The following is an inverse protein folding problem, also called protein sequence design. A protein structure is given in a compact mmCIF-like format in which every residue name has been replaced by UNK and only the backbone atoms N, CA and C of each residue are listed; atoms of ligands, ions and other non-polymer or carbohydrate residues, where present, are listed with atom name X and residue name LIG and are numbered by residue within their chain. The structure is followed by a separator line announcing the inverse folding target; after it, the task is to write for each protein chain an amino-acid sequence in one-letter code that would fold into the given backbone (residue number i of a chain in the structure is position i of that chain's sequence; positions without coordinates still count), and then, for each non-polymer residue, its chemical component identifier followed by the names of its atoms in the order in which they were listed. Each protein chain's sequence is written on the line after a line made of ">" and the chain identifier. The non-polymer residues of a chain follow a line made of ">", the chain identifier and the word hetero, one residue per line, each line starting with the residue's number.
data_IF_791936939929
#
_entry.id   IF_791936939929
#
_cell.length_a   1.000
_cell.length_b   1.000
_cell.length_c   1.000
_cell.angle_alpha   90.00
_cell.angle_beta   90.00
_cell.angle_gamma   90.00
#
_symmetry.space_group_name_H-M   'P 1'
#
loop_
_entity.id
_entity.type
_entity.pdbx_description
1 polymer ?
#
# COMPACT_ATOMS: atom_id res chain seq x y z
N UNK A 1 8.67 -13.43 -6.45
CA UNK A 1 8.39 -13.63 -5.06
C UNK A 1 6.51 -13.91 -5.54
N UNK A 2 5.90 -15.34 -5.03
CA UNK A 2 4.36 -15.19 -5.31
C UNK A 2 3.54 -13.91 -3.99
N UNK A 3 2.44 -13.53 -4.66
CA UNK A 3 1.86 -12.26 -4.15
C UNK A 3 1.33 -13.31 -3.11
N UNK A 4 1.31 -12.47 -1.81
CA UNK A 4 0.64 -13.41 -0.38
C UNK A 4 -0.86 -13.51 -0.53
N UNK A 5 -1.40 -12.40 -0.59
CA UNK A 5 -3.12 -12.77 -2.04
C UNK A 5 -3.30 -13.32 -2.83
N UNK A 6 -4.45 -14.36 -2.95
CA UNK A 6 -4.29 -14.83 -4.07
C UNK A 6 -6.13 -14.89 -3.89
N UNK A 7 -6.43 -15.19 -5.81
CA UNK A 7 -7.50 -15.39 -6.38
C UNK A 7 -8.25 -16.13 -5.87
N UNK A 8 -9.05 -16.35 -4.89
CA UNK A 8 -9.54 -16.85 -3.77
C UNK A 8 -9.92 -17.45 -2.34
N UNK A 9 -8.78 -17.27 -1.79
CA UNK A 9 -8.73 -17.62 -0.58
C UNK A 9 -9.03 -17.21 0.35
N UNK A 10 -8.44 -15.58 0.52
CA UNK A 10 -9.11 -14.37 1.18
C UNK A 10 -10.35 -13.65 1.44
N UNK A 11 -11.18 -14.16 0.73
CA UNK A 11 -12.82 -13.66 0.84
C UNK A 11 -13.53 -12.99 2.22
N UNK A 12 -12.62 -13.62 3.24
CA UNK A 12 -12.83 -13.03 4.44
C UNK A 12 -11.78 -12.46 5.26
N UNK A 13 -11.59 -11.76 6.33
CA UNK A 13 -10.53 -11.32 7.52
C UNK A 13 -10.61 -12.71 8.13
N UNK A 14 -11.32 -13.50 8.47
CA UNK A 14 -10.83 -14.78 9.17
C UNK A 14 -10.21 -16.12 8.27
N UNK A 15 -10.05 -15.76 6.89
CA UNK A 15 -9.44 -16.37 6.30
C UNK A 15 -8.09 -16.03 5.41
N UNK A 16 -8.22 -14.69 5.75
CA UNK A 16 -6.82 -13.96 5.46
C UNK A 16 -5.95 -14.13 7.00
N UNK A 17 -6.51 -13.94 8.34
CA UNK A 17 -5.61 -14.18 9.52
C UNK A 17 -5.63 -15.45 9.64
N UNK A 18 -6.41 -16.70 9.33
CA UNK A 18 -5.58 -17.87 9.68
C UNK A 18 -4.85 -17.95 8.60
N UNK A 19 -4.87 -17.86 7.59
CA UNK A 19 -3.65 -18.14 6.28
C UNK A 19 -2.44 -17.16 7.08
N UNK A 20 -2.39 -15.78 7.10
CA UNK A 20 -1.27 -15.24 7.63
C UNK A 20 -1.12 -14.89 8.87
N UNK A 21 -1.72 -15.88 9.81
CA UNK A 21 -1.16 -15.64 11.31
C UNK A 21 0.14 -15.81 11.30
N UNK A 22 0.27 -17.60 10.88
CA UNK A 22 1.83 -17.85 10.87
C UNK A 22 2.83 -17.28 10.86
N UNK A 23 2.45 -17.06 9.79
CA UNK A 23 3.64 -16.11 8.87
C UNK A 23 4.27 -14.57 9.49
N UNK A 24 3.04 -13.98 10.33
CA UNK A 24 3.12 -13.09 10.74
C UNK A 24 3.75 -13.29 12.09
N UNK A 25 3.41 -14.12 12.37
CA UNK A 25 4.11 -14.39 13.90
C UNK A 25 5.41 -15.07 13.46
N UNK A 26 6.07 -15.65 12.76
CA UNK A 26 7.28 -16.07 12.24
C UNK A 26 7.93 -14.66 11.74
N UNK A 27 7.52 -13.36 11.76
CA UNK A 27 8.34 -11.97 11.31
C UNK A 27 7.97 -11.76 9.90
N UNK A 28 7.02 -12.25 8.59
CA UNK A 28 6.71 -11.92 7.61
C UNK A 28 6.32 -10.82 8.01
N UNK A 29 6.96 -9.43 7.30
CA UNK A 29 7.02 -7.80 7.13
C UNK A 29 4.74 -8.24 6.22
N UNK A 30 5.77 -8.58 4.80
CA UNK A 30 4.28 -8.95 3.97
C UNK A 30 2.75 -9.19 5.02
N UNK A 31 2.88 -10.24 5.68
CA UNK A 31 2.08 -10.89 5.80
C UNK A 31 1.69 -9.93 7.37
N UNK A 32 2.26 -9.64 8.24
CA UNK A 32 1.68 -8.50 9.00
C UNK A 32 1.27 -7.23 8.41
N UNK A 33 1.73 -6.39 7.60
CA UNK A 33 0.98 -5.37 6.68
C UNK A 33 -0.10 -5.77 6.56
N UNK A 34 -0.29 -7.05 5.72
CA UNK A 34 -1.69 -7.26 5.73
C UNK A 34 -2.99 -7.59 6.52
N UNK A 35 -2.35 -8.26 7.70
CA UNK A 35 -3.65 -8.01 8.28
C UNK A 35 -3.64 -6.91 9.27
N UNK A 36 -2.70 -6.00 9.62
CA UNK A 36 -2.80 -4.75 9.69
C UNK A 36 -3.86 -3.97 9.31
N UNK A 37 -3.68 -4.23 7.60
CA UNK A 37 -4.61 -3.50 6.84
C UNK A 37 -6.25 -3.92 6.92
N UNK A 38 -6.30 -5.50 6.98
CA UNK A 38 -7.30 -5.91 7.18
C UNK A 38 -8.18 -5.63 8.70
N UNK A 39 -7.63 -5.54 9.67
CA UNK A 39 -8.17 -5.16 11.02
C UNK A 39 -8.44 -3.89 10.90
N UNK A 40 -7.56 -2.54 10.29
CA UNK A 40 -8.05 -1.21 10.09
C UNK A 40 -9.29 -1.36 9.88
N UNK A 41 -9.47 -2.04 8.85
CA UNK A 41 -11.00 -1.85 7.85
C UNK A 41 -12.12 -2.66 8.80
N UNK A 42 -11.78 -3.64 9.49
CA UNK A 42 -12.77 -4.64 9.97
C UNK A 42 -12.94 -4.35 11.57
N UNK A 43 -12.19 -3.16 11.87
CA UNK A 43 -12.34 -2.30 13.20
C UNK A 43 -13.96 -1.91 13.52
N UNK A 44 -14.77 -1.69 12.59
CA UNK A 44 -15.96 -1.15 12.59
C UNK A 44 -16.68 -1.88 11.63
N UNK A 45 -18.15 -2.39 12.03
CA UNK A 45 -19.10 -3.22 11.55
C UNK A 45 -19.60 -2.24 10.83
N UNK A 46 -20.09 -2.93 9.20
CA UNK A 46 -20.73 -1.81 8.16
C UNK A 46 -22.20 -1.90 8.59
N UNK A 47 -22.07 -0.26 8.81
CA UNK A 47 -23.26 0.37 9.21
C UNK A 47 -24.52 -0.74 8.88
N UNK A 48 -25.76 -1.00 9.20
CA UNK A 48 -26.92 -1.30 9.00
C UNK A 48 -27.80 -0.25 8.02
N UNK A 49 -27.80 -0.41 6.37
CA UNK A 49 -28.75 0.29 5.79
C UNK A 49 -27.75 1.20 4.73
N UNK A 50 -26.28 0.90 4.65
CA UNK A 50 -25.15 1.75 3.63
C UNK A 50 -25.57 1.64 2.95
N UNK A 51 -26.02 0.96 2.31
CA UNK A 51 -27.22 0.63 0.62
C UNK A 51 -28.25 2.54 0.67
N UNK A 52 -28.35 3.23 1.64
CA UNK A 52 -29.12 3.94 1.57
C UNK A 52 -28.58 5.30 1.93
N UNK A 53 -27.37 5.69 2.12
CA UNK A 53 -26.92 6.31 2.53
C UNK A 53 -25.73 7.51 1.88
N UNK A 54 -25.76 6.79 0.89
CA UNK A 54 -24.62 7.54 -0.73
C UNK A 54 -24.87 7.15 -1.94
N UNK A 55 -25.45 8.00 -2.45
CA UNK A 55 -25.28 8.12 -3.96
C UNK A 55 -24.07 7.66 -4.95
N UNK A 56 -23.01 7.53 -4.44
CA UNK A 56 -21.77 7.59 -4.81
C UNK A 56 -21.47 6.39 -5.00
N UNK A 57 -21.23 6.07 -5.91
CA UNK A 57 -20.98 4.39 -6.72
C UNK A 57 -19.29 4.00 -6.00
N UNK A 58 -18.82 4.85 -5.94
CA UNK A 58 -17.26 4.80 -5.15
C UNK A 58 -17.67 3.95 -3.52
N UNK A 59 -18.12 4.89 -3.09
CA UNK A 59 -18.54 4.29 -1.61
C UNK A 59 -19.54 3.28 -1.55
N UNK A 60 -20.10 3.11 -2.62
CA UNK A 60 -21.56 2.09 -2.64
C UNK A 60 -20.73 0.63 -2.71
N UNK A 61 -19.61 0.33 -3.49
CA UNK A 61 -19.05 -0.53 -3.90
C UNK A 61 -17.76 -0.83 -3.03
N UNK A 62 -17.42 0.12 -2.50
CA UNK A 62 -16.24 -0.27 -1.23
C UNK A 62 -16.90 -0.94 0.04
N UNK A 63 -18.20 -0.12 0.24
CA UNK A 63 -18.99 -0.96 1.34
C UNK A 63 -19.73 -2.22 1.16
N UNK A 64 -20.07 -2.37 0.00
CA UNK A 64 -20.36 -4.08 -0.79
C UNK A 64 -19.18 -4.40 -0.48
N UNK A 65 -18.40 -4.65 -0.78
CA UNK A 65 -16.82 -5.31 -0.41
C UNK A 65 -16.39 -5.27 0.86
N UNK A 66 -16.37 -4.55 1.83
CA UNK A 66 -16.26 -4.24 3.22
C UNK A 66 -17.68 -5.08 3.82
N UNK A 67 -18.52 -5.27 3.53
CA UNK A 67 -19.31 -6.34 3.79
C UNK A 67 -19.78 -7.83 3.83
N UNK A 68 -19.23 -7.92 2.56
CA UNK A 68 -18.46 -9.46 2.18
C UNK A 68 -17.28 -9.60 3.10
N UNK A 69 -16.74 -8.86 2.85
CA UNK A 69 -14.89 -9.19 3.87
C UNK A 69 -14.84 -9.26 5.26
N UNK A 70 -15.47 -8.41 6.00
CA UNK A 70 -15.23 -8.28 7.48
C UNK A 70 -16.59 -8.99 7.93
N UNK A 71 -16.17 -10.49 7.80
CA UNK A 71 -17.36 -11.26 8.55
C UNK A 71 -17.73 -11.45 9.76
N UNK A 72 -16.47 -10.53 10.87
CA UNK A 72 -16.16 -10.61 11.97
C UNK A 72 -15.82 -8.48 12.27
N UNK A 73 -16.09 -8.04 13.12
CA UNK A 73 -15.16 -7.16 14.02
C UNK A 73 -14.39 -7.39 14.18
N UNK A 74 -12.99 -6.63 14.12
CA UNK A 74 -11.50 -7.34 14.62
C UNK A 74 -11.51 -6.15 16.39
N UNK A 75 -11.15 -7.03 17.42
CA UNK A 75 -11.02 -6.13 17.84
C UNK A 75 -9.80 -5.22 18.36
N UNK A 76 -9.94 -3.76 19.05
CA UNK A 76 -8.42 -3.17 19.65
C UNK A 76 -7.73 -4.16 19.72
N UNK A 77 -7.91 -4.83 21.12
CA UNK A 77 -6.40 -5.66 21.70
C UNK A 77 -5.60 -6.90 20.23
N UNK A 78 -7.10 -7.40 19.05
CA UNK A 78 -6.24 -8.06 18.03
C UNK A 78 -5.33 -6.94 17.34
N UNK A 79 -5.68 -5.72 16.91
CA UNK A 79 -5.13 -4.94 16.24
C UNK A 79 -3.92 -4.63 17.17
N UNK A 80 -3.45 -4.31 18.06
CA UNK A 80 -2.43 -3.78 18.73
C UNK A 80 -1.73 -5.01 19.22
N UNK A 81 -1.96 -6.00 19.03
CA UNK A 81 -1.15 -7.38 19.10
C UNK A 81 -0.81 -7.39 17.77
N UNK A 82 -1.37 -7.40 16.70
CA UNK A 82 -0.84 -7.04 15.18
C UNK A 82 0.44 -6.14 15.21
N UNK A 83 0.18 -4.77 15.72
CA UNK A 83 0.93 -3.81 15.27
C UNK A 83 2.44 -3.81 16.52
N UNK A 84 2.47 -4.83 17.77
CA UNK A 84 3.26 -4.99 18.53
C UNK A 84 4.17 -5.99 17.39
N UNK A 85 3.55 -6.94 17.15
CA UNK A 85 4.60 -7.63 16.66
C UNK A 85 5.01 -7.14 15.33
N UNK A 86 4.63 -6.17 14.20
CA UNK A 86 5.12 -5.36 13.32
C UNK A 86 6.52 -4.48 13.53
N UNK A 87 5.51 -3.94 15.20
CA UNK A 87 7.10 -3.08 15.37
C UNK A 87 8.09 -3.11 15.89
N UNK A 88 7.55 -5.13 16.66
CA UNK A 88 8.83 -5.90 16.79
C UNK A 88 9.74 -6.29 15.97
N UNK A 89 9.11 -6.73 14.96
CA UNK A 89 9.97 -7.08 13.48
C UNK A 89 10.58 -6.27 12.40
N UNK A 90 10.12 -4.87 13.03
CA UNK A 90 10.36 -3.76 12.17
C UNK A 90 12.09 -3.21 13.04
N UNK A 91 11.57 -2.94 13.80
CA UNK A 91 12.95 -2.36 15.51
C UNK A 91 14.32 -2.78 14.90
N UNK A 92 13.85 -4.53 14.88
CA UNK A 92 14.90 -5.79 14.50
C UNK A 92 15.74 -5.32 13.17
N UNK A 93 14.86 -4.97 11.98
CA UNK A 93 15.36 -4.30 10.70
C UNK A 93 16.32 -2.84 10.57
N UNK A 94 15.68 -1.89 11.33
CA UNK A 94 16.00 -0.61 11.50
C UNK A 94 16.04 -0.41 12.97
N UNK A 95 17.70 -1.29 13.47
CA UNK A 95 17.59 -0.78 14.79
C UNK A 95 17.96 0.83 15.24
N UNK A 96 18.67 1.17 14.39
CA UNK A 96 19.06 2.47 14.09
C UNK A 96 17.15 3.28 13.86
N UNK A 97 16.33 3.31 14.06
CA UNK A 97 15.11 3.40 13.61
C UNK A 97 14.44 3.75 14.94
N UNK A 98 15.26 3.22 16.28
CA UNK A 98 14.29 2.79 17.20
C UNK A 98 14.00 4.39 18.72
N UNK A 99 13.04 4.41 18.57
CA UNK A 99 12.27 4.39 19.77
C UNK A 99 11.98 6.14 20.05
N UNK A 100 12.56 7.36 20.29
CA UNK A 100 12.18 8.54 20.96
C UNK A 100 12.37 9.79 19.80
N UNK A 101 12.50 9.77 18.66
CA UNK A 101 12.81 10.79 17.42
C UNK A 101 11.52 10.96 16.28
N UNK A 102 11.19 11.61 15.58
CA UNK A 102 10.31 11.59 14.71
C UNK A 102 11.27 11.20 13.45
N UNK A 103 11.07 10.14 12.84
CA UNK A 103 11.78 9.80 11.65
C UNK A 103 11.58 10.43 10.84
N UNK A 104 12.93 11.04 9.42
CA UNK A 104 12.82 12.16 8.67
C UNK A 104 12.10 11.60 7.88
N UNK A 105 11.11 12.36 6.94
CA UNK A 105 10.70 12.09 5.45
C UNK A 105 11.69 11.54 4.59
N UNK A 106 13.17 12.02 4.74
CA UNK A 106 14.05 11.49 3.42
C UNK A 106 14.86 10.55 4.44
N UNK A 107 14.95 10.14 5.90
CA UNK A 107 14.84 8.45 6.08
C UNK A 107 14.09 7.09 5.29
N UNK A 108 12.76 8.01 5.32
CA UNK A 108 11.92 6.76 4.86
C UNK A 108 11.63 6.76 3.17
N UNK A 109 12.42 7.80 2.94
CA UNK A 109 12.37 7.88 1.10
C UNK A 109 13.78 7.07 0.96
N UNK A 110 14.94 7.44 1.52
CA UNK A 110 15.84 6.51 1.34
C UNK A 110 16.51 4.77 1.09
N UNK A 111 15.41 4.91 2.50
CA UNK A 111 14.83 3.44 2.62
C UNK A 111 13.89 2.53 1.81
N UNK A 112 13.27 3.33 1.07
CA UNK A 112 12.55 3.17 -0.18
C UNK A 112 13.34 2.54 -1.32
N UNK A 113 14.45 3.22 -1.39
CA UNK A 113 15.70 2.87 -2.62
C UNK A 113 16.38 1.78 -1.88
N UNK A 114 16.86 1.32 -0.52
CA UNK A 114 17.60 0.51 -0.10
C UNK A 114 17.23 -0.66 0.63
N UNK A 115 16.04 -0.96 0.51
CA UNK A 115 15.33 -2.19 1.07
C UNK A 115 14.04 -2.40 0.11
N UNK A 116 13.72 -3.52 0.34
CA UNK A 116 12.84 -4.31 -0.66
C UNK A 116 11.62 -4.31 0.34
N UNK A 117 11.27 -4.05 1.53
CA UNK A 117 10.84 -4.23 2.70
C UNK A 117 9.31 -3.07 2.04
N UNK A 118 8.36 -4.14 2.23
CA UNK A 118 7.17 -3.52 1.72
C UNK A 118 6.09 -2.60 2.95
N UNK A 119 6.51 -2.71 4.02
CA UNK A 119 6.19 -1.83 5.28
C UNK A 119 6.84 0.00 4.97
N UNK A 120 8.13 -0.12 4.36
CA UNK A 120 8.77 1.39 4.29
C UNK A 120 8.18 1.56 3.24
N UNK A 121 7.55 0.77 2.22
CA UNK A 121 6.89 1.47 0.88
C UNK A 121 5.78 1.98 0.89
N UNK A 122 4.60 1.41 2.25
CA UNK A 122 3.34 1.45 2.59
C UNK A 122 3.58 3.50 3.12
N UNK A 123 4.56 3.07 4.34
CA UNK A 123 5.05 4.44 4.95
C UNK A 123 5.21 5.47 3.72
N UNK A 124 6.00 4.73 3.00
CA UNK A 124 6.05 6.62 1.96
C UNK A 124 5.29 6.69 0.95
N UNK A 125 4.03 5.86 0.53
CA UNK A 125 3.15 5.98 0.11
C UNK A 125 1.84 7.13 0.51
N UNK A 126 1.71 6.39 2.13
CA UNK A 126 1.13 7.51 3.00
C UNK A 126 1.89 9.10 3.32
N UNK A 127 2.87 8.62 2.85
CA UNK A 127 3.60 10.55 3.16
C UNK A 127 3.87 11.47 1.62
N UNK A 128 3.45 11.12 0.40
CA UNK A 128 3.37 11.37 -0.09
C UNK A 128 2.79 12.83 -0.57
N UNK A 129 1.06 12.31 -0.20
CA UNK A 129 0.20 13.36 -0.46
C UNK A 129 0.22 14.51 0.51
N UNK A 130 0.80 13.84 1.57
CA UNK A 130 0.60 14.92 2.69
C UNK A 130 1.36 16.67 2.68
N UNK A 131 2.97 16.28 2.53
CA UNK A 131 3.83 17.56 2.45
C UNK A 131 4.97 17.12 1.73
N UNK A 132 4.87 16.15 0.76
CA UNK A 132 6.29 15.31 0.50
C UNK A 132 6.24 16.55 -1.10
N UNK A 133 5.87 17.89 -1.74
CA UNK A 133 6.41 18.53 -2.20
C UNK A 133 7.83 18.66 -2.32
N UNK A 134 9.18 18.72 -2.70
CA UNK A 134 10.12 18.91 -1.98
C UNK A 134 11.14 17.98 -1.49
N UNK A 135 10.63 16.64 -1.19
CA UNK A 135 11.67 16.15 -0.02
C UNK A 135 12.25 14.61 -0.77
N UNK A 136 11.41 13.86 -2.11
CA UNK A 136 11.84 13.23 -3.10
C UNK A 136 11.98 13.29 -4.08
N UNK A 137 12.95 13.63 -4.69
CA UNK A 137 13.41 14.21 -5.98
C UNK A 137 13.71 12.98 -7.61
N UNK A 138 13.10 11.89 -6.73
CA UNK A 138 13.17 10.48 -7.30
C UNK A 138 12.21 11.15 -8.96
N UNK A 139 12.39 10.84 -9.94
CA UNK A 139 11.70 10.84 -10.87
C UNK A 139 11.41 12.61 -11.32
N UNK A 140 12.10 13.33 -11.14
CA UNK A 140 12.14 15.07 -11.39
C UNK A 140 12.47 15.34 -12.70
N UNK A 141 13.45 14.47 -12.65
CA UNK A 141 14.34 14.59 -14.35
C UNK A 141 12.92 14.50 -15.73
N UNK A 142 12.42 13.60 -15.01
CA UNK A 142 10.94 12.64 -16.19
C UNK A 142 9.96 13.80 -16.37
N UNK A 143 9.78 14.09 -15.38
CA UNK A 143 8.72 15.64 -15.23
C UNK A 143 9.24 17.41 -15.46
N UNK A 144 10.21 17.70 -15.45
CA UNK A 144 11.06 18.51 -15.15
C UNK A 144 10.59 19.32 -16.68
N UNK A 145 9.78 20.43 -16.72
CA UNK A 145 9.47 21.69 -17.75
C UNK A 145 8.29 20.77 -18.61
N UNK A 146 7.86 19.59 -18.30
CA UNK A 146 6.62 19.28 -18.75
C UNK A 146 5.26 19.84 -18.08
N UNK A 147 4.02 19.81 -18.53
CA UNK A 147 2.83 19.39 -17.63
C UNK A 147 2.76 18.79 -16.58
N UNK A 148 3.94 17.50 -16.91
CA UNK A 148 3.41 16.71 -15.60
C UNK A 148 4.48 17.00 -14.41
N UNK A 149 4.73 17.75 -13.76
CA UNK A 149 5.84 18.08 -13.23
C UNK A 149 4.85 18.49 -11.61
N UNK A 150 3.74 19.42 -11.96
CA UNK A 150 3.62 19.56 -10.69
C UNK A 150 2.85 18.17 -10.18
N UNK A 151 2.66 17.16 -10.74
CA UNK A 151 1.67 15.80 -10.54
C UNK A 151 3.09 14.51 -10.09
N UNK A 152 4.32 15.12 -10.19
CA UNK A 152 5.36 13.80 -9.55
C UNK A 152 5.09 13.17 -8.52
N UNK A 153 4.33 13.47 -7.68
CA UNK A 153 3.64 12.73 -6.41
C UNK A 153 2.62 11.79 -6.55
N UNK A 154 2.05 12.26 -7.68
CA UNK A 154 0.68 11.47 -7.72
C UNK A 154 1.48 9.97 -8.79
N UNK A 155 2.30 10.23 -9.25
CA UNK A 155 3.20 9.08 -10.40
C UNK A 155 4.07 8.52 -9.25
N UNK A 156 4.91 9.14 -8.31
CA UNK A 156 5.06 8.68 -7.42
C UNK A 156 4.31 7.67 -6.25
N UNK A 157 3.59 7.72 -6.05
CA UNK A 157 2.60 7.09 -5.57
C UNK A 157 1.91 5.63 -6.08
N UNK A 158 1.68 5.92 -7.46
CA UNK A 158 1.29 4.66 -8.24
C UNK A 158 2.53 4.43 -8.24
N UNK A 159 3.87 4.36 -8.11
CA UNK A 159 4.49 3.62 -8.56
C UNK A 159 5.21 2.48 -7.46
N UNK A 160 4.98 3.23 -6.14
CA UNK A 160 5.10 2.91 -4.52
C UNK A 160 3.79 1.33 -4.61
N UNK A 161 2.42 1.95 -4.85
CA UNK A 161 1.43 1.28 -5.11
C UNK A 161 1.29 -0.15 -5.76
N UNK A 162 2.42 -0.15 -7.41
CA UNK A 162 2.55 -0.81 -8.09
C UNK A 162 3.51 -2.42 -7.61
N UNK A 163 4.37 -1.26 -6.90
CA UNK A 163 5.71 -2.73 -5.71
C UNK A 163 4.83 -3.31 -4.72
N UNK A 164 3.31 -2.53 -4.27
CA UNK A 164 3.10 -3.17 -3.39
C UNK A 164 2.28 -4.19 -3.83
N UNK A 165 1.57 -4.40 -4.63
CA UNK A 165 0.62 -4.83 -5.96
C UNK A 165 1.53 -6.02 -6.31
N UNK A 166 2.66 -6.03 -5.89
CA UNK A 166 3.50 -6.84 -6.79
C UNK A 166 3.93 -8.06 -5.50
N UNK A 167 4.10 -7.59 -4.07
CA UNK A 167 4.85 -7.98 -2.75
C UNK A 167 3.50 -8.69 -2.42
N UNK A 168 2.19 -7.78 -1.97
CA UNK A 168 0.93 -8.52 -1.81
C UNK A 168 0.14 -8.95 -2.19
N UNK A 169 0.24 -8.94 -3.12
CA UNK A 169 -0.88 -9.17 -4.20
C UNK A 169 -2.20 -8.08 -3.48
N UNK A 170 -3.51 -8.51 -4.26
CA UNK A 170 -4.76 -8.02 -3.63
C UNK A 170 -5.24 -6.38 -4.59
N UNK A 171 -4.83 -6.63 -6.05
CA UNK A 171 -4.85 -5.80 -6.74
C UNK A 171 -5.27 -5.90 -7.70
N UNK A 172 -5.76 -7.46 -7.97
CA UNK A 172 -7.41 -8.15 -8.67
C UNK A 172 -8.26 -7.68 -8.51
N UNK A 173 -9.86 -7.46 -9.47
CA UNK A 173 -11.05 -6.98 -9.11
C UNK A 173 -11.45 -7.90 -7.35
N UNK A 174 -11.36 -7.25 -6.64
CA UNK A 174 -12.48 -6.98 -5.73
C UNK A 174 -11.64 -7.68 -5.09
N UNK A 175 -10.12 -7.22 -4.84
CA UNK A 175 -9.01 -7.28 -3.82
C UNK A 175 -8.87 -6.20 -2.87
N UNK A 176 -8.29 -6.54 -1.46
CA UNK A 176 -7.91 -5.53 -0.41
C UNK A 176 -7.36 -4.51 -0.58
N UNK A 177 -6.15 -4.57 -1.77
CA UNK A 177 -5.68 -3.30 -2.09
C UNK A 177 -6.42 -2.42 -2.79
N UNK A 178 -7.20 -3.24 -4.23
CA UNK A 178 -8.03 -2.70 -4.99
C UNK A 178 -9.03 -2.01 -4.00
N UNK A 179 -9.81 -2.35 -3.06
CA UNK A 179 -10.61 -1.59 -2.81
C UNK A 179 -10.06 -0.71 -1.41
N UNK A 180 -9.15 -0.47 -1.08
CA UNK A 180 -8.60 0.48 -0.28
C UNK A 180 -7.86 1.74 -1.15
N UNK A 181 -7.57 1.48 -2.41
CA UNK A 181 -7.06 2.23 -3.19
C UNK A 181 -8.47 3.10 -3.44
N UNK A 182 -9.46 2.69 -3.35
CA UNK A 182 -10.82 3.15 -3.83
C UNK A 182 -11.35 4.17 -2.99
N UNK A 183 -10.89 3.94 -1.82
CA UNK A 183 -11.56 4.61 -0.50
C UNK A 183 -10.50 5.84 -0.13
N UNK A 184 -8.81 5.44 -0.06
CA UNK A 184 -8.13 6.68 0.18
C UNK A 184 -7.82 7.78 -0.99
N UNK A 185 -7.95 7.99 -2.07
CA UNK A 185 -7.92 8.73 -3.17
C UNK A 185 -9.42 9.49 -4.37
N UNK A 186 -8.83 10.24 -3.55
CA UNK A 186 -9.57 11.50 -4.52
C UNK A 186 -10.12 11.06 -5.57
N UNK A 187 -8.84 10.98 -6.11
CA UNK A 187 -8.50 10.67 -8.05
C UNK A 187 -10.05 9.30 -8.22
N UNK A 188 -9.54 8.08 -7.59
CA UNK A 188 -9.98 6.95 -8.23
C UNK A 188 -11.02 7.05 -8.72
N UNK A 189 -11.18 6.48 -9.61
CA UNK A 189 -13.11 6.03 -9.95
C UNK A 189 -13.33 4.49 -10.13
N UNK A 190 -13.87 4.16 -8.92
CA UNK A 190 -14.12 2.52 -8.48
C UNK A 190 -15.45 2.28 -9.37
N UNK A 191 -15.42 0.97 -10.16
CA UNK A 191 -16.25 0.53 -10.33
C UNK A 191 -16.59 -0.69 -9.60
N UNK A 192 -17.25 -2.00 -9.65
CA UNK A 192 -17.87 -2.82 -9.34
C UNK A 192 -16.53 -3.98 -10.31
N UNK A 193 -15.81 -4.84 -9.86
CA UNK A 193 -14.95 -5.60 -10.83
C UNK A 193 -14.03 -4.98 -11.62
N UNK A 194 -13.28 -3.82 -10.74
CA UNK A 194 -12.40 -3.31 -11.25
C UNK A 194 -11.25 -3.34 -10.36
N UNK A 195 -9.78 -4.14 -10.70
CA UNK A 195 -8.67 -4.15 -10.25
C UNK A 195 -7.96 -2.55 -10.23
N UNK A 196 -6.77 -2.61 -9.60
CA UNK A 196 -5.83 -1.64 -9.60
C UNK A 196 -5.51 -0.96 -10.73
N UNK A 197 -5.05 -2.08 -11.51
CA UNK A 197 -4.68 -1.58 -13.30
C UNK A 197 -5.51 -0.63 -14.07
N UNK A 198 -7.20 -1.83 -13.51
CA UNK A 198 -8.34 -0.99 -14.46
C UNK A 198 -8.42 0.60 -14.39
N UNK A 199 -8.42 0.78 -12.95
CA UNK A 199 -8.44 2.24 -12.37
C UNK A 199 -7.11 3.11 -12.89
N UNK A 200 -6.14 2.64 -12.82
CA UNK A 200 -4.72 3.68 -13.29
C UNK A 200 -5.29 3.60 -14.78
N UNK A 201 -5.40 2.36 -15.87
CA UNK A 201 -5.75 2.62 -17.53
C UNK A 201 -7.07 3.92 -17.83
N UNK A 202 -7.72 3.90 -16.77
CA UNK A 202 -8.87 4.63 -16.89
C UNK A 202 -8.88 6.57 -16.48
N UNK A 203 -7.38 6.62 -15.60
CA UNK A 203 -7.46 8.02 -15.35
C UNK A 203 -6.03 8.38 -15.43
N UNK A 204 -5.01 7.22 -16.45
CA UNK A 204 -3.54 8.17 -16.41
C UNK A 204 -3.32 8.16 -17.81
N UNK A 205 -2.94 8.99 -18.70
CA UNK A 205 -2.80 8.68 -20.51
C UNK A 205 -1.60 8.00 -20.48
N UNK A 206 -1.13 7.11 -21.37
CA UNK A 206 -0.01 6.42 -21.70
C UNK A 206 1.23 7.27 -20.99
N UNK A 207 1.63 8.45 -21.53
CA UNK A 207 2.70 9.08 -21.32
C UNK A 207 2.94 9.28 -19.80
N UNK A 208 1.59 8.97 -18.62
CA UNK A 208 2.02 8.92 -16.99
C UNK A 208 2.02 7.75 -16.79
N UNK A 209 1.36 6.82 -17.85
CA UNK A 209 1.88 5.43 -16.96
C UNK A 209 3.64 5.26 -17.35
N UNK A 210 4.04 5.67 -18.60
CA UNK A 210 5.50 5.66 -18.84
C UNK A 210 6.77 6.79 -17.93
N UNK A 211 6.04 7.30 -17.34
CA UNK A 211 6.31 8.12 -16.03
C UNK A 211 6.99 7.21 -14.98
N UNK A 212 5.09 6.51 -14.61
CA UNK A 212 5.03 5.74 -13.36
C UNK A 212 6.14 4.45 -13.81
N UNK A 213 6.24 3.82 -14.92
CA UNK A 213 7.54 3.10 -15.12
C UNK A 213 8.67 3.22 -15.14
N UNK A 214 8.84 4.29 -15.46
CA UNK A 214 10.09 4.38 -15.17
C UNK A 214 10.82 4.80 -13.64
N UNK A 215 9.70 5.58 -13.06
CA UNK A 215 9.86 5.80 -11.50
C UNK A 215 9.97 4.23 -10.53
N UNK A 216 9.58 3.37 -10.83
CA UNK A 216 9.44 2.13 -10.37
C UNK A 216 10.98 1.25 -10.90
N UNK A 217 11.35 1.24 -11.99
CA UNK A 217 12.54 0.96 -12.82
C UNK A 217 13.45 1.44 -12.01
N UNK A 218 13.51 2.86 -11.72
CA UNK A 218 14.69 3.41 -11.20
C UNK A 218 14.85 2.93 -9.47
N UNK A 219 13.17 2.31 -8.42
CA UNK A 219 13.88 2.29 -7.44
C UNK A 219 14.23 0.83 -7.38
N UNK A 220 14.20 0.06 -8.39
CA UNK A 220 14.90 -1.40 -8.53
C UNK A 220 16.11 -0.89 -9.21
N UNK A 221 16.40 -0.42 -9.63
CA UNK A 221 17.69 -0.03 -10.23
C UNK A 221 18.53 0.15 -9.23
N UNK A 222 18.28 1.15 -8.31
CA UNK A 222 19.09 2.34 -7.31
C UNK A 222 18.87 0.60 -6.23
N UNK A 223 18.21 0.06 -5.95
CA UNK A 223 18.29 -1.23 -4.81
C UNK A 223 18.96 -2.33 -5.23
N UNK A 224 19.24 -2.03 -6.62
CA UNK A 224 20.16 -3.44 -7.16
C UNK A 224 21.60 -2.69 -6.94
N UNK A 225 21.68 -1.63 -7.48
CA UNK A 225 23.15 -0.94 -7.04
C UNK A 225 23.91 -0.90 -5.63
N UNK A 226 23.04 -0.59 -4.83
CA UNK A 226 23.15 -0.91 -3.23
C UNK A 226 23.68 -2.24 -2.97
N UNK A 227 22.89 -2.24 -3.35
CA UNK A 227 22.97 -4.41 -2.74
C UNK A 227 24.46 -4.91 -3.53
N UNK A 228 25.09 -4.29 -4.83
CA UNK A 228 26.40 -4.46 -5.46
C UNK A 228 27.35 -3.59 -5.27
N UNK A 229 26.88 -2.56 -3.99
CA UNK A 229 28.07 -1.92 -3.31
C UNK A 229 28.77 -2.33 -2.00
N UNK A 230 29.13 -2.95 -1.48
CA UNK A 230 29.16 -3.73 -0.16
C UNK A 230 29.51 -2.23 0.73
N UNK A 231 29.58 -1.97 1.99
CA UNK A 231 29.73 -0.87 2.88
C UNK A 231 31.43 -1.53 2.95
N UNK A 232 32.09 -0.21 2.61
CA UNK A 232 33.66 0.14 2.42
C UNK A 232 34.20 -0.20 3.95
#
# INVERSE_FOLDING_TARGET
>A
MQPLLGAGDDRTVEALFARLGPLSGEGDVAATLLMRQAAAVCRHAVEPGWQSRTNNPRAMAYAAWKASFCTRTVSQAELDSINQRGRVAFDRRYPGWAVTGPRSVDEIFDAVTSSDDVEVTDMASVLLPRDATGHWDLGRDLVQGSAYEADLHKYQHVALDDMQCATTGGCEPGGMRSAMICLASDGYTCAPGQGVYDMWNEQLSPAEIDIVLAIEQRIRDERARRLATPPG
#
